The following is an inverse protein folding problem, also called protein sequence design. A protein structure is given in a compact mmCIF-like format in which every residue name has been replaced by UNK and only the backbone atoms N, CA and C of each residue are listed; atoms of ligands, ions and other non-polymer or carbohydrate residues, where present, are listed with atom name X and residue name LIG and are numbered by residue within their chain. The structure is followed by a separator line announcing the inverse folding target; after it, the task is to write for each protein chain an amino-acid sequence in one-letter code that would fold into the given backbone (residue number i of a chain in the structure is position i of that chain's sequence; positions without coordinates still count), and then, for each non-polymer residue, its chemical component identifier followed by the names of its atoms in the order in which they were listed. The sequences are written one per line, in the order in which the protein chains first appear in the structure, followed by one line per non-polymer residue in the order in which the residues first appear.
data_IF_481523217944
#
_entry.id   IF_481523217944
#
_cell.length_a   1.000
_cell.length_b   1.000
_cell.length_c   1.000
_cell.angle_alpha   90.00
_cell.angle_beta   90.00
_cell.angle_gamma   90.00
#
_symmetry.space_group_name_H-M   'P 1'
#
loop_
_entity.id
_entity.type
_entity.pdbx_description
1 polymer ?
#
# COMPACT_ATOMS: atom_id res chain seq x y z
N UNK A 1 -27.45 -24.35 -5.18
CA UNK A 1 -27.36 -24.03 -3.95
C UNK A 1 -26.84 -22.22 -4.01
N UNK A 2 -27.68 -21.64 -3.31
CA UNK A 2 -27.50 -20.05 -3.60
C UNK A 2 -26.21 -19.77 -1.96
N UNK A 3 -26.23 -18.71 -2.52
CA UNK A 3 -25.25 -18.13 -1.56
C UNK A 3 -25.31 -16.48 -1.50
N UNK A 4 -25.98 -16.03 -0.35
CA UNK A 4 -25.76 -14.63 -0.07
C UNK A 4 -24.94 -13.99 0.64
N UNK A 5 -24.28 -12.59 0.27
CA UNK A 5 -23.52 -12.10 0.84
C UNK A 5 -23.59 -10.38 0.82
N UNK A 6 -22.98 -9.81 1.99
CA UNK A 6 -23.15 -8.31 1.99
C UNK A 6 -21.35 -7.76 2.27
N UNK A 7 -20.96 -7.11 1.45
CA UNK A 7 -19.57 -6.11 1.66
C UNK A 7 -20.10 -4.49 2.40
N UNK A 8 -19.13 -4.62 3.16
CA UNK A 8 -19.39 -3.46 3.64
C UNK A 8 -18.61 -2.48 3.39
N UNK A 9 -19.14 -1.29 2.85
CA UNK A 9 -18.21 -0.23 2.59
C UNK A 9 -18.68 1.13 2.32
N UNK A 10 -18.79 2.04 2.44
CA UNK A 10 -19.51 3.49 1.11
C UNK A 10 -19.82 3.66 0.53
N UNK A 11 -21.35 3.41 -0.05
CA UNK A 11 -22.02 3.19 -1.37
C UNK A 11 -21.36 3.69 -2.66
N UNK A 12 -20.53 4.67 -2.54
CA UNK A 12 -19.27 5.36 -3.68
C UNK A 12 -18.56 4.13 -4.29
N UNK A 13 -17.52 3.50 -2.94
CA UNK A 13 -16.99 2.45 -3.10
C UNK A 13 -18.03 1.36 -3.54
N UNK A 14 -18.69 0.79 -3.28
CA UNK A 14 -19.87 -0.47 -3.79
C UNK A 14 -19.93 -0.18 -4.72
N UNK A 15 -20.33 0.88 -5.29
CA UNK A 15 -20.44 0.74 -6.76
C UNK A 15 -19.44 0.52 -8.16
N UNK A 16 -18.50 0.31 -7.44
CA UNK A 16 -16.98 -0.12 -8.18
C UNK A 16 -16.29 -0.96 -7.38
N UNK A 17 -17.32 -1.68 -6.75
CA UNK A 17 -16.57 -3.11 -5.83
C UNK A 17 -16.79 -4.22 -7.38
N UNK A 18 -15.93 -5.13 -7.40
CA UNK A 18 -16.12 -6.26 -8.13
C UNK A 18 -15.76 -7.77 -7.29
N UNK A 19 -17.21 -8.64 -7.46
CA UNK A 19 -16.76 -10.05 -6.92
C UNK A 19 -16.54 -10.70 -7.77
N UNK A 20 -15.26 -11.42 -7.48
CA UNK A 20 -14.78 -12.65 -8.45
C UNK A 20 -14.94 -14.03 -7.69
N UNK A 21 -15.53 -14.86 -8.55
CA UNK A 21 -15.66 -16.41 -8.29
C UNK A 21 -15.30 -17.39 -8.88
N UNK A 22 -14.43 -17.96 -8.39
CA UNK A 22 -13.46 -19.21 -9.58
C UNK A 22 -14.40 -19.98 -10.27
N UNK A 23 -14.37 -20.07 -11.44
CA UNK A 23 -15.64 -21.24 -12.24
C UNK A 23 -16.11 -19.95 -13.04
N UNK A 24 -16.50 -18.52 -12.96
CA UNK A 24 -17.32 -17.96 -12.99
C UNK A 24 -16.57 -16.91 -13.66
N UNK A 25 -17.00 -16.57 -15.12
CA UNK A 25 -16.86 -15.84 -16.25
C UNK A 25 -16.60 -14.06 -15.74
N UNK A 26 -17.45 -14.24 -15.36
CA UNK A 26 -17.81 -12.65 -15.17
C UNK A 26 -18.45 -12.26 -13.63
N UNK A 27 -17.62 -10.88 -13.54
CA UNK A 27 -17.68 -10.22 -12.34
C UNK A 27 -19.40 -10.78 -11.45
N UNK A 28 -19.70 -10.99 -10.45
CA UNK A 28 -20.57 -9.90 -9.30
C UNK A 28 -20.57 -8.86 -8.88
N UNK A 29 -21.40 -8.04 -8.96
CA UNK A 29 -21.49 -6.37 -8.33
C UNK A 29 -22.82 -6.23 -7.25
N UNK A 30 -22.18 -6.12 -6.32
CA UNK A 30 -23.17 -5.49 -5.26
C UNK A 30 -23.82 -4.72 -5.44
N UNK A 31 -25.03 -4.31 -4.98
CA UNK A 31 -26.08 -3.02 -5.03
C UNK A 31 -25.40 -2.24 -4.15
N UNK A 32 -26.08 -0.80 -3.84
CA UNK A 32 -25.93 0.29 -3.15
C UNK A 32 -25.77 -0.13 -1.90
N UNK A 33 -26.75 -0.83 -1.43
CA UNK A 33 -26.54 -1.81 -0.07
C UNK A 33 -25.27 -2.55 0.63
N UNK A 34 -24.89 -3.01 -0.83
CA UNK A 34 -23.57 -3.84 -0.21
C UNK A 34 -24.19 -5.31 -0.69
N UNK A 35 -25.24 -5.62 -0.93
CA UNK A 35 -25.80 -6.74 -1.26
C UNK A 35 -25.35 -7.80 -2.15
N UNK A 36 -25.46 -8.93 -2.34
CA UNK A 36 -24.91 -9.79 -3.56
C UNK A 36 -25.51 -11.33 -3.29
N UNK A 37 -25.46 -11.85 -4.53
CA UNK A 37 -26.10 -13.34 -4.44
C UNK A 37 -25.58 -13.91 -6.04
N UNK A 38 -25.35 -14.96 -5.07
CA UNK A 38 -24.31 -16.06 -6.17
C UNK A 38 -25.91 -17.41 -6.31
N UNK A 39 -26.20 -17.42 -7.10
CA UNK A 39 -27.34 -18.46 -7.68
C UNK A 39 -26.82 -19.90 -8.60
N UNK A 40 -27.26 -20.96 -7.91
CA UNK A 40 -27.55 -22.24 -8.86
C UNK A 40 -25.74 -22.66 -8.78
N UNK A 41 -24.98 -22.15 -7.23
CA UNK A 41 -23.51 -23.35 -7.62
C UNK A 41 -23.82 -24.52 -7.64
N UNK A 42 -23.20 -25.22 -7.98
CA UNK A 42 -22.96 -26.96 -7.83
C UNK A 42 -22.13 -27.30 -6.87
N UNK A 43 -22.25 -28.34 -6.70
CA UNK A 43 -21.59 -29.56 -5.59
C UNK A 43 -19.54 -28.95 -6.12
N UNK A 44 -18.98 -28.49 -5.09
CA UNK A 44 -17.31 -28.02 -5.33
C UNK A 44 -17.04 -27.21 -3.98
N UNK A 45 -15.72 -26.55 -4.68
CA UNK A 45 -15.38 -26.06 -3.80
C UNK A 45 -14.53 -24.54 -4.83
N UNK A 46 -15.03 -23.32 -4.04
CA UNK A 46 -14.87 -21.87 -5.03
C UNK A 46 -14.05 -20.74 -4.31
N UNK A 47 -13.50 -20.06 -4.61
CA UNK A 47 -12.54 -19.05 -4.04
C UNK A 47 -13.15 -17.85 -4.33
N UNK A 48 -14.09 -17.16 -3.62
CA UNK A 48 -14.55 -15.73 -3.74
C UNK A 48 -13.73 -14.58 -3.23
N UNK A 49 -13.33 -13.79 -4.15
CA UNK A 49 -12.37 -12.63 -4.16
C UNK A 49 -13.06 -11.24 -3.90
N UNK A 50 -13.49 -10.36 -3.54
CA UNK A 50 -13.85 -8.77 -2.98
C UNK A 50 -12.90 -7.85 -3.63
N UNK A 51 -12.73 -7.38 -4.61
CA UNK A 51 -11.67 -6.41 -4.92
C UNK A 51 -12.48 -4.98 -5.15
N UNK A 52 -12.05 -3.82 -4.51
CA UNK A 52 -12.64 -2.41 -4.33
C UNK A 52 -12.23 -1.86 -4.71
N UNK A 53 -11.52 -0.35 -5.04
CA UNK A 53 -11.12 0.56 -5.39
C UNK A 53 -10.15 1.18 -4.01
N UNK A 54 -10.91 1.21 -2.63
CA UNK A 54 -10.28 2.18 -1.77
C UNK A 54 -10.30 1.09 -0.44
N UNK A 55 -10.60 -0.09 -0.66
CA UNK A 55 -10.77 -1.42 0.71
C UNK A 55 -10.05 -2.81 -0.12
N UNK A 56 -9.37 -3.21 0.89
CA UNK A 56 -9.00 -4.58 0.87
C UNK A 56 -9.67 -5.26 1.74
N UNK A 57 -10.44 -6.58 1.57
CA UNK A 57 -10.63 -7.52 1.89
C UNK A 57 -10.37 -8.89 1.98
N UNK A 58 -10.55 -9.62 2.98
CA UNK A 58 -10.18 -11.07 2.61
C UNK A 58 -11.12 -12.05 1.61
N UNK A 59 -10.20 -12.93 1.14
CA UNK A 59 -10.80 -14.01 0.13
C UNK A 59 -11.60 -15.20 1.00
N UNK A 60 -12.73 -15.48 0.75
CA UNK A 60 -13.16 -16.96 1.11
C UNK A 60 -13.41 -18.08 0.30
N UNK A 61 -13.19 -19.17 0.89
CA UNK A 61 -13.49 -20.04 0.27
C UNK A 61 -14.84 -20.27 0.51
N UNK A 62 -15.94 -20.89 -0.64
CA UNK A 62 -17.35 -21.50 -0.64
C UNK A 62 -16.86 -22.99 -0.99
N UNK A 63 -17.51 -23.87 0.22
CA UNK A 63 -16.95 -25.81 -0.33
C UNK A 63 -18.88 -25.92 -0.03
N UNK A 64 -19.08 -26.04 -0.98
CA UNK A 64 -20.48 -26.82 -1.67
C UNK A 64 -20.26 -28.54 -1.57
N UNK A 65 -20.97 -29.44 -1.02
CA UNK A 65 -21.08 -30.62 -0.41
C UNK A 65 -22.38 -30.78 -0.10
N UNK A 66 -22.17 -32.39 -0.61
CA UNK A 66 -23.68 -33.13 -0.39
C UNK A 66 -23.65 -33.77 1.16
N UNK A 67 -24.69 -33.74 2.33
CA UNK A 67 -24.69 -34.40 3.34
C UNK A 67 -25.90 -35.23 3.30
N UNK A 68 -25.93 -36.30 3.51
CA UNK A 68 -26.81 -38.18 4.05
C UNK A 68 -27.50 -37.05 5.19
N UNK A 69 -28.98 -36.94 4.96
CA UNK A 69 -29.83 -36.39 6.37
C UNK A 69 -30.89 -37.61 6.09
N UNK A 70 -31.41 -37.88 7.63
CA UNK A 70 -32.87 -38.94 7.45
C UNK A 70 -33.95 -38.76 6.61
N UNK A 71 -33.70 -37.30 5.94
CA UNK A 71 -34.86 -37.02 4.80
C UNK A 71 -34.30 -36.91 3.85
N UNK A 72 -32.87 -37.51 3.41
CA UNK A 72 -32.75 -37.61 2.01
C UNK A 72 -31.01 -36.76 2.00
N UNK A 73 -30.54 -36.81 0.65
CA UNK A 73 -29.11 -36.27 0.35
C UNK A 73 -29.55 -34.65 0.26
N UNK A 74 -28.98 -33.71 1.00
CA UNK A 74 -29.07 -32.71 0.74
C UNK A 74 -27.63 -31.80 0.41
N UNK A 75 -28.00 -30.18 -0.30
CA UNK A 75 -26.47 -29.38 -0.80
C UNK A 75 -26.16 -28.88 1.18
N UNK A 76 -24.91 -28.97 1.20
CA UNK A 76 -24.82 -27.29 2.42
C UNK A 76 -23.32 -26.98 2.26
N UNK A 77 -23.49 -25.53 2.38
CA UNK A 77 -22.67 -24.59 1.92
C UNK A 77 -21.58 -24.16 3.57
N UNK A 78 -20.66 -24.74 3.61
CA UNK A 78 -19.33 -23.99 4.07
C UNK A 78 -18.80 -22.99 3.62
N UNK A 79 -18.19 -22.42 5.21
CA UNK A 79 -17.26 -20.96 4.28
C UNK A 79 -16.31 -20.44 5.02
N UNK A 80 -15.12 -20.47 4.99
CA UNK A 80 -14.05 -20.38 5.29
C UNK A 80 -13.50 -18.65 4.82
N UNK A 81 -12.50 -18.42 5.66
CA UNK A 81 -11.48 -17.53 5.17
C UNK A 81 -10.22 -18.01 4.49
N UNK A 82 -9.88 -17.59 3.71
CA UNK A 82 -8.62 -17.97 3.13
C UNK A 82 -7.38 -17.39 3.77
N UNK A 83 -6.79 -18.62 4.41
CA UNK A 83 -5.40 -18.11 4.69
C UNK A 83 -4.13 -17.95 3.46
N UNK A 84 -4.04 -17.37 3.33
CA UNK A 84 -2.60 -16.90 2.45
C UNK A 84 -1.56 -17.56 2.61
N UNK A 85 -1.21 -17.55 4.51
CA UNK A 85 0.10 -18.17 4.65
C UNK A 85 0.54 -19.60 4.24
N UNK A 86 -0.63 -20.77 4.25
CA UNK A 86 -0.84 -21.70 4.17
C UNK A 86 -1.58 -22.34 3.44
N UNK A 87 -2.36 -21.21 2.12
CA UNK A 87 -2.99 -21.57 1.21
C UNK A 87 -4.15 -22.53 1.02
N UNK A 88 -4.50 -22.78 2.67
CA UNK A 88 -6.21 -23.41 2.86
C UNK A 88 -7.10 -22.70 3.63
N UNK A 89 -7.80 -23.48 3.49
CA UNK A 89 -9.20 -22.84 4.36
C UNK A 89 -8.53 -22.70 5.82
N UNK A 90 -8.94 -21.66 6.27
CA UNK A 90 -8.91 -20.65 7.84
C UNK A 90 -9.91 -21.16 8.69
N UNK A 91 -10.07 -19.70 9.21
CA UNK A 91 -11.29 -19.91 10.25
C UNK A 91 -12.44 -20.06 9.60
N UNK A 92 -13.42 -21.02 10.15
CA UNK A 92 -14.98 -20.98 9.77
C UNK A 92 -15.82 -19.30 9.71
N UNK A 93 -16.93 -19.33 9.14
CA UNK A 93 -17.09 -18.59 9.21
C UNK A 93 -18.90 -19.25 9.04
N UNK A 94 -19.50 -19.47 10.44
CA UNK A 94 -20.59 -19.68 11.08
C UNK A 94 -21.87 -18.46 10.45
N UNK A 95 -22.14 -17.95 9.32
CA UNK A 95 -23.09 -16.99 9.44
C UNK A 95 -23.87 -17.50 7.82
N UNK A 96 -25.12 -17.41 7.72
CA UNK A 96 -25.88 -17.54 6.43
C UNK A 96 -25.56 -16.61 5.41
N UNK A 97 -25.78 -15.11 5.63
CA UNK A 97 -25.19 -14.35 4.84
C UNK A 97 -23.74 -14.10 5.11
N UNK A 98 -23.12 -13.93 4.26
CA UNK A 98 -21.44 -13.87 4.23
C UNK A 98 -21.38 -12.17 4.63
N UNK A 99 -20.83 -11.66 5.87
CA UNK A 99 -20.76 -10.81 6.01
C UNK A 99 -18.96 -10.36 5.75
N UNK A 100 -18.95 -9.44 4.53
CA UNK A 100 -17.54 -9.10 4.71
C UNK A 100 -17.12 -7.75 4.49
N UNK A 101 -15.99 -7.76 5.65
CA UNK A 101 -15.56 -6.45 6.31
C UNK A 101 -14.31 -6.36 5.53
N UNK A 102 -14.19 -4.69 5.35
CA UNK A 102 -13.08 -4.12 4.94
C UNK A 102 -11.35 -4.71 6.01
N UNK A 103 -10.57 -5.26 5.39
CA UNK A 103 -9.37 -4.94 6.50
C UNK A 103 -8.86 -4.25 6.84
N UNK A 104 -8.61 -3.05 6.04
CA UNK A 104 -7.82 -1.82 5.62
C UNK A 104 -8.39 -1.07 4.48
N UNK A 105 -8.26 0.28 4.59
CA UNK A 105 -8.24 1.43 3.24
C UNK A 105 -7.49 1.31 2.68
N UNK A 106 -6.94 1.37 1.43
CA UNK A 106 -5.99 1.88 0.54
C UNK A 106 -5.52 3.22 0.38
N UNK A 107 -6.74 4.41 0.60
CA UNK A 107 -6.79 5.45 0.70
C UNK A 107 -5.90 6.17 2.56
N UNK A 108 -4.91 5.55 2.27
CA UNK A 108 -3.88 6.39 3.28
C UNK A 108 -4.13 8.03 2.14
N UNK A 109 -5.05 8.85 2.45
CA UNK A 109 -4.76 10.26 2.32
C UNK A 109 -2.93 9.87 3.20
N UNK A 110 -2.04 10.76 1.93
CA UNK A 110 -0.63 11.15 2.92
C UNK A 110 -1.25 11.97 3.15
N UNK A 111 -1.54 12.21 4.57
CA UNK A 111 -2.02 13.47 5.45
C UNK A 111 -0.60 14.41 5.40
N UNK A 112 -0.87 15.12 4.51
CA UNK A 112 0.99 16.11 4.27
C UNK A 112 0.84 16.91 5.09
N UNK A 113 1.29 16.47 6.52
CA UNK A 113 1.72 16.96 7.79
C UNK A 113 3.53 16.71 8.10
N UNK A 114 3.71 16.32 6.20
CA UNK A 114 4.89 16.22 5.73
C UNK A 114 5.96 17.43 5.71
N UNK A 115 5.42 18.71 5.88
CA UNK A 115 5.87 20.03 5.07
C UNK A 115 6.69 20.49 5.90
N UNK A 116 7.07 20.27 7.09
CA UNK A 116 7.89 20.51 8.41
C UNK A 116 8.75 19.28 8.74
N UNK A 117 8.03 17.66 8.70
CA UNK A 117 8.77 16.96 9.50
C UNK A 117 9.56 16.37 7.98
N UNK A 118 9.44 16.98 7.27
CA UNK A 118 10.00 16.36 6.00
C UNK A 118 11.11 17.23 5.55
N UNK A 119 11.45 18.40 5.94
CA UNK A 119 12.39 19.63 6.00
C UNK A 119 13.39 18.89 7.43
N UNK A 120 12.56 18.37 8.27
CA UNK A 120 13.91 18.38 9.40
C UNK A 120 14.29 16.81 9.09
N UNK A 121 13.52 15.75 7.84
CA UNK A 121 14.45 14.99 7.82
C UNK A 121 15.23 14.61 6.46
N UNK A 122 15.20 15.74 5.84
CA UNK A 122 16.03 16.34 4.79
C UNK A 122 17.84 16.86 5.61
N UNK A 123 17.54 17.39 6.49
CA UNK A 123 18.66 17.72 7.45
C UNK A 123 19.33 16.47 7.91
N UNK A 124 18.77 15.71 7.89
CA UNK A 124 19.14 14.33 8.44
C UNK A 124 20.42 13.86 7.08
N UNK A 125 20.07 13.84 6.06
CA UNK A 125 20.89 13.64 4.72
C UNK A 125 22.13 14.55 4.54
N UNK A 126 23.44 13.77 4.88
CA UNK A 126 24.76 13.99 5.09
C UNK A 126 24.98 15.23 3.80
N UNK A 127 25.03 14.75 2.84
CA UNK A 127 24.55 15.44 1.17
C UNK A 127 23.84 16.31 1.06
N UNK A 128 22.89 16.77 2.10
CA UNK A 128 22.45 18.07 1.97
C UNK A 128 22.38 18.84 2.85
N UNK A 129 23.20 18.15 4.26
CA UNK A 129 24.22 19.41 4.86
C UNK A 129 25.28 19.76 4.35
N UNK A 130 26.19 18.94 3.89
CA UNK A 130 27.16 19.99 3.04
C UNK A 130 26.54 20.44 2.21
N UNK A 131 25.46 20.47 1.30
CA UNK A 131 25.09 21.46 0.75
C UNK A 131 24.93 22.70 1.12
N UNK A 132 24.01 22.70 2.00
CA UNK A 132 23.70 24.01 2.98
C UNK A 132 24.90 24.54 3.85
N UNK A 133 25.78 23.84 4.09
CA UNK A 133 27.07 24.34 4.51
C UNK A 133 27.68 25.31 3.51
N UNK A 134 28.25 24.32 2.29
CA UNK A 134 28.51 24.95 0.83
C UNK A 134 28.18 26.44 0.69
N UNK A 135 26.88 26.14 0.60
CA UNK A 135 26.01 27.89 0.39
C UNK A 135 26.20 28.48 1.38
N UNK A 136 26.03 28.23 2.42
CA UNK A 136 26.32 29.09 3.48
C UNK A 136 27.65 29.72 3.57
N UNK A 137 29.05 29.52 3.27
CA UNK A 137 30.29 29.50 2.96
C UNK A 137 30.36 30.44 2.16
N UNK A 138 29.43 30.46 1.14
CA UNK A 138 29.36 31.23 -0.53
C UNK A 138 29.02 33.02 0.36
N UNK A 139 28.13 33.01 1.24
CA UNK A 139 27.65 33.88 1.71
C UNK A 139 28.27 34.94 2.45
N UNK A 140 29.46 34.16 3.07
CA UNK A 140 29.83 34.46 4.50
C UNK A 140 32.35 34.88 3.73
N UNK A 141 32.09 33.97 3.26
CA UNK A 141 33.55 34.55 2.26
C UNK A 141 33.91 36.19 1.89
N UNK A 142 32.73 36.71 1.65
CA UNK A 142 32.54 37.80 0.80
C UNK A 142 33.19 39.08 2.12
N UNK A 143 32.34 38.77 3.45
CA UNK A 143 32.25 39.48 4.40
C UNK A 143 33.62 38.82 5.11
N UNK A 144 33.95 38.06 5.47
CA UNK A 144 35.16 37.69 6.11
C UNK A 144 36.75 37.70 4.73
N UNK A 145 36.53 38.14 3.84
CA UNK A 145 37.50 39.15 2.90
C UNK A 145 37.84 40.27 3.19
N UNK A 146 36.33 41.10 3.87
CA UNK A 146 37.01 42.35 3.81
C UNK A 146 37.16 43.03 5.17
N UNK A 147 37.26 41.54 6.14
CA UNK A 147 37.97 41.67 7.94
C UNK A 147 38.97 40.79 8.67
N UNK A 148 39.63 40.10 7.34
CA UNK A 148 40.89 39.20 7.29
C UNK A 148 41.96 39.43 6.74
N UNK A 149 42.89 39.39 7.58
CA UNK A 149 44.61 38.94 6.29
C UNK A 149 44.82 38.38 5.22
N UNK A 150 45.60 38.28 4.52
CA UNK A 150 45.72 37.40 3.61
C UNK A 150 45.90 36.11 3.71
N UNK A 151 46.99 35.95 5.03
CA UNK A 151 47.32 34.52 5.18
C UNK A 151 46.29 33.59 5.90
N UNK A 152 45.28 34.45 6.92
CA UNK A 152 44.07 33.97 7.59
C UNK A 152 43.12 33.27 6.59
N UNK A 153 43.05 33.99 5.03
CA UNK A 153 42.54 33.20 3.90
C UNK A 153 42.65 31.99 3.56
N UNK A 154 44.51 31.69 3.48
CA UNK A 154 44.77 30.60 2.74
C UNK A 154 44.22 29.17 3.92
N UNK A 155 44.94 29.44 5.39
CA UNK A 155 44.27 28.18 6.42
C UNK A 155 42.96 27.71 6.26
N UNK A 156 41.62 28.64 5.63
CA UNK A 156 40.46 28.70 5.71
C UNK A 156 39.87 27.67 4.49
N UNK A 157 40.87 28.25 2.94
CA UNK A 157 40.08 27.62 1.65
C UNK A 157 41.62 26.37 1.51
N UNK A 158 42.33 25.79 2.27
CA UNK A 158 43.24 24.71 2.33
C UNK A 158 42.82 24.02 3.16
N UNK A 159 41.64 23.71 3.95
CA UNK A 159 41.02 22.70 5.33
C UNK A 159 39.29 22.58 4.53
N UNK A 160 39.03 22.80 3.47
CA UNK A 160 37.81 22.63 2.48
C UNK A 160 38.13 21.27 1.70
N UNK A 161 37.05 20.16 2.37
CA UNK A 161 37.22 18.37 2.04
C UNK A 161 36.56 18.85 0.22
N UNK A 162 37.87 18.69 -0.74
CA UNK A 162 36.90 18.87 -2.12
C UNK A 162 37.93 19.79 -3.24
N UNK A 163 38.82 20.06 -2.34
CA UNK A 163 39.70 21.22 -3.09
C UNK A 163 40.59 21.04 -3.76
N UNK A 164 41.00 19.46 -3.67
CA UNK A 164 41.96 18.80 -4.71
C UNK A 164 41.26 18.12 -5.87
N UNK A 165 40.11 17.65 -6.12
CA UNK A 165 39.66 17.12 -7.36
C UNK A 165 39.11 17.83 -8.88
N UNK A 166 39.01 19.13 -8.34
CA UNK A 166 38.57 20.42 -9.83
C UNK A 166 40.02 20.40 -10.25
N UNK A 167 41.53 20.17 -9.39
CA UNK A 167 42.68 20.85 -10.73
C UNK A 167 43.03 19.70 -11.08
N UNK A 168 42.83 18.49 -10.85
CA UNK A 168 43.30 17.45 -11.91
C UNK A 168 42.48 17.86 -12.77
N UNK A 169 41.15 17.80 -13.01
CA UNK A 169 40.42 17.87 -14.86
C UNK A 169 40.76 19.28 -15.80
N UNK A 170 41.94 20.42 -15.55
CA UNK A 170 42.22 21.10 -16.45
C UNK A 170 43.11 21.16 -17.32
N UNK A 171 44.34 19.93 -16.68
CA UNK A 171 45.57 20.09 -16.88
C UNK A 171 45.36 19.27 -17.97
N UNK A 172 44.52 18.53 -19.06
CA UNK A 172 44.20 18.07 -19.74
C UNK A 172 43.20 17.67 -20.37
N UNK A 173 43.47 18.88 -21.83
CA UNK A 173 43.22 18.83 -22.83
C UNK A 173 42.56 20.09 -23.88
N UNK A 174 43.93 20.62 -24.66
CA UNK A 174 43.97 21.32 -25.57
C UNK A 174 45.06 22.71 -24.99
#
# INVERSE_FOLDING_TARGET
MDVFGKVDAPESSLMKTQIYLTGRRHPIYPNSAGHFQINNLPKGEYLLRVLGPEYVYNSYIINITEQETKDGTRLVCKKFIFDYKTGKPGSTVNSYVLNIKPLYSTNKTDDSQGGLKSLFSLLKNPLVLISAVSLGITFVLPILQDSLDVEAMEEITGSVPGGKLLLNFVIKFG
#
